data_IF_943482546056
#
_entry.id   IF_943482546056
#
_cell.length_a   1.000
_cell.length_b   1.000
_cell.length_c   1.000
_cell.angle_alpha   90.00
_cell.angle_beta   90.00
_cell.angle_gamma   90.00
#
_symmetry.space_group_name_H-M   'P 1'
#
loop_
_entity.id
_entity.type
_entity.pdbx_description
1 polymer ?
#
# COMPACT_ATOMS: atom_id res chain seq x y z
N UNK A 1 19.46 -8.21 18.06
CA UNK A 1 18.44 -7.93 17.20
C UNK A 1 16.38 -8.36 17.59
N UNK A 2 15.88 -6.67 18.04
CA UNK A 2 14.53 -7.81 18.50
C UNK A 2 13.66 -8.04 17.09
N UNK A 3 13.28 -9.31 16.95
CA UNK A 3 12.65 -9.54 15.72
C UNK A 3 11.15 -8.50 15.72
N UNK A 4 10.91 -8.04 14.91
CA UNK A 4 9.77 -7.39 14.72
C UNK A 4 8.66 -8.10 14.19
N UNK A 5 7.74 -7.94 15.28
CA UNK A 5 6.41 -8.96 15.03
C UNK A 5 5.47 -8.83 14.02
N UNK A 6 4.77 -9.55 13.79
CA UNK A 6 4.43 -9.24 12.51
C UNK A 6 3.01 -7.94 12.95
N UNK A 7 2.60 -7.85 14.62
CA UNK A 7 2.01 -6.90 15.14
C UNK A 7 2.96 -5.33 14.73
N UNK A 8 4.45 -5.49 14.82
CA UNK A 8 4.32 -4.11 14.03
C UNK A 8 4.82 -4.12 12.79
N UNK A 9 4.83 -4.98 12.03
CA UNK A 9 4.76 -5.05 10.82
C UNK A 9 3.43 -4.65 9.75
N UNK A 10 2.19 -5.01 10.25
CA UNK A 10 1.16 -4.50 10.13
C UNK A 10 0.75 -3.49 10.22
N UNK A 11 0.90 -3.03 11.82
CA UNK A 11 0.65 -1.48 12.03
C UNK A 11 1.27 -0.29 11.02
N UNK A 12 2.72 -0.85 10.65
CA UNK A 12 3.33 -0.41 10.04
C UNK A 12 2.84 -0.02 8.47
N UNK A 13 2.32 -0.83 7.83
CA UNK A 13 1.76 -1.00 6.47
C UNK A 13 0.14 -0.62 6.71
N UNK A 14 -0.26 -0.36 7.53
CA UNK A 14 -1.47 0.25 8.18
C UNK A 14 -1.56 1.70 7.81
N UNK A 15 -0.18 2.51 8.43
CA UNK A 15 0.22 3.68 8.18
C UNK A 15 0.71 4.34 6.94
N UNK A 16 1.48 3.19 6.29
CA UNK A 16 1.71 3.35 4.67
C UNK A 16 0.84 3.84 3.70
N UNK A 17 -0.30 2.82 4.14
CA UNK A 17 -1.41 2.93 3.31
C UNK A 17 -2.31 3.94 3.32
N UNK A 18 -2.50 4.72 4.63
CA UNK A 18 -3.07 5.79 4.75
C UNK A 18 -2.53 7.32 4.54
N UNK A 19 -1.38 7.41 4.11
CA UNK A 19 -0.34 8.12 4.01
C UNK A 19 -0.45 8.31 2.17
N UNK A 20 -0.72 6.97 1.68
CA UNK A 20 -0.90 6.92 0.48
C UNK A 20 -2.58 6.94 0.04
N UNK A 21 -3.53 6.98 0.93
CA UNK A 21 -4.53 7.06 0.43
C UNK A 21 -4.86 8.46 0.25
N UNK A 22 -4.26 9.47 1.40
CA UNK A 22 -4.38 10.85 1.72
C UNK A 22 -3.66 10.77 0.45
N UNK A 23 -2.24 11.08 0.16
CA UNK A 23 -1.38 11.49 -1.46
C UNK A 23 -2.78 11.36 -2.56
N UNK A 24 -3.26 10.34 -2.77
CA UNK A 24 -3.89 10.15 -4.12
C UNK A 24 -5.65 10.90 -3.78
N UNK A 25 -6.13 11.18 -2.81
CA UNK A 25 -7.15 11.93 -2.45
C UNK A 25 -6.59 13.66 -2.40
N UNK A 26 -5.41 13.82 -2.69
CA UNK A 26 -4.94 15.30 -3.29
C UNK A 26 -4.55 15.29 -4.32
N UNK A 27 -4.02 14.26 -5.22
CA UNK A 27 -3.70 14.72 -6.65
C UNK A 27 -5.10 14.28 -7.44
N UNK A 28 -6.54 13.16 -7.01
CA UNK A 28 -7.14 13.66 -7.23
C UNK A 28 -8.12 14.67 -7.33
N UNK A 29 -8.01 15.34 -6.17
CA UNK A 29 -8.42 16.52 -6.11
C UNK A 29 -7.58 17.88 -7.10
N UNK A 30 -6.46 17.91 -7.14
CA UNK A 30 -5.96 18.63 -8.00
C UNK A 30 -5.99 18.60 -9.17
N UNK A 31 -6.36 17.05 -9.95
CA UNK A 31 -6.43 17.12 -11.16
C UNK A 31 -7.86 17.42 -11.36
N UNK A 32 -9.01 17.35 -10.72
CA UNK A 32 -10.14 17.88 -10.73
C UNK A 32 -9.95 19.68 -10.93
N UNK A 33 -9.45 20.27 -10.57
CA UNK A 33 -9.46 21.73 -10.48
C UNK A 33 -8.70 22.00 -12.04
N UNK A 34 -7.92 21.01 -12.43
CA UNK A 34 -7.43 21.10 -13.66
C UNK A 34 -8.56 20.82 -15.07
N UNK A 35 -9.48 20.51 -14.25
CA UNK A 35 -10.63 20.02 -15.27
C UNK A 35 -10.13 18.48 -16.24
N UNK A 36 -8.82 17.49 -15.67
CA UNK A 36 -8.63 16.47 -16.27
C UNK A 36 -9.29 15.08 -15.48
N UNK A 37 -10.23 14.80 -15.46
CA UNK A 37 -11.45 14.03 -14.88
C UNK A 37 -10.88 12.32 -15.37
N UNK A 38 -10.31 12.50 -16.28
CA UNK A 38 -9.95 10.77 -16.65
C UNK A 38 -8.60 10.87 -15.69
N UNK A 39 -7.64 11.74 -14.94
CA UNK A 39 -6.64 11.81 -13.98
C UNK A 39 -6.97 11.32 -12.65
N UNK A 40 -7.93 12.06 -12.55
CA UNK A 40 -8.71 12.13 -11.40
C UNK A 40 -9.30 11.16 -10.63
N UNK A 41 -10.20 10.07 -11.92
CA UNK A 41 -11.02 8.79 -11.98
C UNK A 41 -9.77 7.96 -11.30
N UNK A 42 -8.81 7.76 -12.27
CA UNK A 42 -7.52 7.12 -11.53
C UNK A 42 -6.82 6.72 -10.54
N UNK A 43 -6.53 8.16 -9.56
CA UNK A 43 -6.36 8.62 -8.38
C UNK A 43 -7.64 7.94 -7.26
N UNK A 44 -8.06 8.72 -7.54
CA UNK A 44 -9.71 7.72 -7.05
C UNK A 44 -9.81 6.35 -6.54
N UNK A 45 -9.47 5.81 -8.02
CA UNK A 45 -9.85 4.36 -7.73
C UNK A 45 -8.60 3.83 -7.08
N UNK A 46 -7.20 4.40 -6.72
CA UNK A 46 -5.91 4.36 -6.26
C UNK A 46 -6.44 4.21 -4.18
N UNK A 47 -7.22 5.33 -4.25
CA UNK A 47 -7.65 5.49 -2.95
C UNK A 47 -8.35 4.71 -2.18
N UNK A 48 -9.78 4.07 -3.50
CA UNK A 48 -10.50 3.65 -3.18
C UNK A 48 -9.99 1.83 -2.61
N UNK A 49 -9.19 1.42 -3.65
CA UNK A 49 -8.34 0.12 -3.57
C UNK A 49 -7.52 -0.05 -2.20
N UNK A 50 -7.15 1.59 -1.65
CA UNK A 50 -6.27 0.95 -0.65
C UNK A 50 -7.33 1.08 0.73
N UNK A 51 -8.24 2.12 0.68
CA UNK A 51 -9.28 1.29 1.70
C UNK A 51 -9.91 0.42 1.79
N UNK A 52 -9.66 -0.44 0.57
CA UNK A 52 -9.83 -1.94 0.96
C UNK A 52 -9.19 -2.90 1.68
N UNK A 53 -7.62 -2.15 1.23
CA UNK A 53 -6.54 -3.07 2.17
C UNK A 53 -6.76 -2.36 3.29
N UNK A 54 -6.83 -1.67 3.91
CA UNK A 54 -6.58 -1.32 5.19
C UNK A 54 -7.86 -2.03 5.86
N UNK A 55 -8.92 -2.38 5.24
CA UNK A 55 -10.21 -2.87 5.98
C UNK A 55 -9.74 -4.51 6.12
N UNK A 56 -9.15 -5.47 5.17
CA UNK A 56 -8.62 -6.30 5.19
C UNK A 56 -7.39 -6.79 6.16
N UNK A 57 -6.75 -5.45 6.25
CA UNK A 57 -5.37 -5.65 7.40
C UNK A 57 -6.28 -5.50 8.90
N UNK A 58 -7.10 -4.21 8.99
CA UNK A 58 -8.13 -4.20 10.48
C UNK A 58 -8.47 -5.74 10.77
N UNK A 59 -9.22 -6.31 9.71
CA UNK A 59 -9.77 -7.73 9.94
C UNK A 59 -8.63 -8.60 10.09
N UNK A 60 -7.66 -8.23 9.94
CA UNK A 60 -6.18 -9.41 10.82
C UNK A 60 -6.17 -8.94 11.65
N UNK A 61 -5.57 -7.92 12.09
CA UNK A 61 -5.61 -7.54 13.02
C UNK A 61 -6.66 -7.76 14.26
N UNK A 62 -7.68 -7.63 13.97
CA UNK A 62 -8.67 -8.33 15.04
C UNK A 62 -8.22 -9.81 15.61
N UNK A 63 -8.04 -10.53 14.50
CA UNK A 63 -7.79 -11.73 14.48
C UNK A 63 -6.50 -12.25 15.21
N UNK A 64 -5.28 -11.40 15.77
CA UNK A 64 -4.08 -11.55 16.30
C UNK A 64 -3.87 -10.53 17.32
N UNK A 65 -4.81 -9.50 18.15
CA UNK A 65 -5.03 -9.27 18.95
C UNK A 65 -3.13 -8.17 18.98
N UNK A 66 -3.52 -7.34 18.33
CA UNK A 66 -1.99 -6.51 17.70
C UNK A 66 -2.09 -5.15 18.97
N UNK A 67 -0.79 -4.74 19.35
CA UNK A 67 -0.76 -3.05 20.00
C UNK A 67 -1.10 -2.02 18.74
N UNK A 68 -1.80 -1.05 18.59
CA UNK A 68 -1.71 -0.39 18.14
C UNK A 68 -1.13 0.58 17.65
N UNK A 69 -1.08 0.76 16.01
CA UNK A 69 -0.23 1.43 15.48
C UNK A 69 0.32 2.62 16.12
N UNK A 70 2.06 2.56 16.41
CA UNK A 70 2.85 3.57 17.36
C UNK A 70 3.25 4.25 16.03
N UNK A 71 2.93 5.02 15.65
CA UNK A 71 4.24 6.07 14.86
C UNK A 71 5.50 5.65 14.97
N UNK A 72 6.30 5.52 14.01
CA UNK A 72 7.80 5.44 13.83
C UNK A 72 8.40 7.16 14.11
N UNK A 73 8.34 7.00 15.45
CA UNK A 73 9.51 8.58 15.56
C UNK A 73 10.73 8.45 16.15
N UNK A 74 11.43 7.24 16.42
CA UNK A 74 12.21 6.40 17.12
C UNK A 74 13.02 5.54 16.18
N UNK A 75 13.70 5.67 14.91
CA UNK A 75 15.26 4.86 14.86
C UNK A 75 15.27 5.81 13.50
N UNK A 76 16.60 6.37 13.14
CA UNK A 76 17.49 6.57 11.74
C UNK A 76 18.26 5.86 11.24
N UNK A 77 17.90 4.28 11.40
CA UNK A 77 18.68 3.75 10.13
C UNK A 77 18.52 2.23 10.27
N UNK A 78 17.45 1.77 8.96
CA UNK A 78 17.25 0.57 8.59
C UNK A 78 17.84 0.93 7.01
N UNK A 79 18.71 0.34 6.74
CA UNK A 79 19.57 0.32 5.68
C UNK A 79 18.89 -0.54 4.57
N UNK A 80 18.76 -0.05 3.03
CA UNK A 80 18.50 -0.39 1.61
C UNK A 80 19.17 -1.85 1.54
N UNK A 81 18.59 -3.30 1.44
CA UNK A 81 18.66 -4.61 0.79
C UNK A 81 17.47 -4.93 1.28
N UNK A 82 16.49 -5.99 0.39
CA UNK A 82 16.97 -6.07 -1.22
C UNK A 82 15.53 -6.00 -2.33
N UNK A 83 15.50 -5.57 -3.28
CA UNK A 83 14.36 -5.32 -4.35
C UNK A 83 14.79 -6.35 -5.35
N UNK A 84 13.81 -7.60 -5.13
CA UNK A 84 14.07 -8.67 -6.08
C UNK A 84 13.38 -10.22 -6.59
N UNK A 85 11.76 -9.72 -5.81
CA UNK A 85 10.66 -11.11 -5.97
C UNK A 85 9.27 -10.73 -6.23
N UNK A 86 9.02 -9.64 -6.72
CA UNK A 86 7.57 -9.56 -7.18
C UNK A 86 7.15 -9.25 -7.93
N UNK A 87 8.07 -9.34 -9.59
CA UNK A 87 7.50 -9.58 -11.20
C UNK A 87 7.93 -10.38 -11.28
N UNK A 88 7.44 -11.91 -11.17
CA UNK A 88 7.75 -12.63 -12.58
C UNK A 88 6.98 -14.08 -12.62
N UNK A 89 5.56 -14.06 -12.14
CA UNK A 89 4.43 -14.80 -11.99
C UNK A 89 3.25 -14.44 -13.32
N UNK A 90 3.23 -13.11 -13.74
CA UNK A 90 2.46 -12.99 -14.53
C UNK A 90 2.52 -12.40 -16.12
N UNK A 91 4.37 -13.17 -16.44
CA UNK A 91 4.51 -12.77 -18.15
C UNK A 91 4.62 -14.23 -18.93
N UNK A 92 3.62 -15.20 -18.28
CA UNK A 92 3.74 -16.76 -19.40
C UNK A 92 2.56 -17.00 -20.25
N UNK A 93 1.39 -15.96 -19.76
CA UNK A 93 -0.08 -16.68 -20.74
C UNK A 93 -0.76 -15.78 -21.95
N UNK A 94 0.60 -15.65 -22.59
CA UNK A 94 -0.29 -14.83 -23.61
C UNK A 94 0.72 -14.91 -25.11
N UNK A 95 1.80 -16.05 -25.10
CA UNK A 95 2.45 -16.68 -26.25
C UNK A 95 2.55 -17.68 -26.75
N UNK A 96 1.57 -18.09 -26.44
CA UNK A 96 1.09 -19.75 -27.84
C UNK A 96 -0.17 -19.51 -28.69
N UNK A 97 -0.22 -18.43 -29.54
CA UNK A 97 -1.14 -19.01 -30.63
C UNK A 97 -0.40 -18.21 -31.14
N UNK A 98 0.32 -18.66 -32.23
CA UNK A 98 0.49 -18.27 -33.96
C UNK A 98 1.09 -19.54 -34.65
N UNK A 99 0.88 -20.46 -34.92
CA UNK A 99 1.76 -21.24 -35.82
C UNK A 99 1.05 -22.33 -36.59
#
# INVERSE_FOLDING_TARGET
MSQLSIGDLLAHAVALEADAAACYSELAAAMNVHNNRAAAAVFQHMDDNIHSNLSAVEHSHSIHDMPPATGWDDDPEVYVHERDQISNHRLLEGKLSRA
#
